data_IF_165877589011
#
_entry.id   IF_165877589011
#
_cell.length_a   1.000
_cell.length_b   1.000
_cell.length_c   1.000
_cell.angle_alpha   90.00
_cell.angle_beta   90.00
_cell.angle_gamma   90.00
#
_symmetry.space_group_name_H-M   'P 1'
#
loop_
_entity.id
_entity.type
_entity.pdbx_description
1 polymer ?
#
# COMPACT_ATOMS: atom_id res chain seq x y z
N UNK A 1 -5.64 13.42 -21.62
CA UNK A 1 -6.41 12.29 -20.57
C UNK A 1 -6.15 11.07 -21.22
N UNK A 2 -6.45 10.25 -22.56
CA UNK A 2 -5.53 9.41 -23.02
C UNK A 2 -4.13 9.56 -23.18
N UNK A 3 -3.44 10.49 -23.65
CA UNK A 3 -2.29 10.46 -23.92
C UNK A 3 -1.25 10.41 -22.20
N UNK A 4 -1.94 10.96 -21.45
CA UNK A 4 -1.01 11.06 -19.93
C UNK A 4 -1.41 9.44 -19.40
N UNK A 5 -2.52 8.96 -19.54
CA UNK A 5 -2.55 7.27 -19.23
C UNK A 5 -1.87 6.31 -19.83
N UNK A 6 -1.07 6.75 -21.51
CA UNK A 6 -0.13 6.03 -21.65
C UNK A 6 0.94 6.03 -21.06
N UNK A 7 1.41 6.82 -20.18
CA UNK A 7 2.41 7.50 -19.97
C UNK A 7 3.23 6.40 -18.69
N UNK A 8 1.77 6.03 -17.87
CA UNK A 8 1.68 5.40 -16.37
C UNK A 8 2.17 4.21 -16.61
N UNK A 9 2.15 3.37 -17.83
CA UNK A 9 2.81 1.37 -18.27
C UNK A 9 4.67 1.79 -18.34
N UNK A 10 4.72 3.12 -18.92
CA UNK A 10 6.25 3.83 -19.10
C UNK A 10 7.50 4.08 -17.42
N UNK A 11 6.00 4.19 -16.79
CA UNK A 11 6.73 5.31 -15.46
C UNK A 11 6.59 3.45 -14.85
N UNK A 12 5.82 3.00 -14.87
CA UNK A 12 6.00 1.29 -13.82
C UNK A 12 7.14 0.94 -14.17
N UNK A 13 7.54 0.49 -15.92
CA UNK A 13 8.69 -0.24 -16.02
C UNK A 13 10.16 0.18 -15.62
N UNK A 14 9.82 1.70 -15.38
CA UNK A 14 10.91 1.84 -14.48
C UNK A 14 10.83 1.59 -12.88
N UNK A 15 9.98 1.03 -11.99
CA UNK A 15 10.32 0.17 -11.27
C UNK A 15 10.27 -0.72 -10.76
N UNK A 16 10.05 -1.92 -12.24
CA UNK A 16 9.82 -3.40 -12.18
C UNK A 16 10.52 -4.13 -11.06
N UNK A 17 12.04 -3.79 -11.09
CA UNK A 17 13.23 -4.25 -10.03
C UNK A 17 12.28 -3.90 -8.54
N UNK A 18 12.06 -3.23 -7.97
CA UNK A 18 11.11 -2.64 -6.87
C UNK A 18 10.08 -3.10 -6.69
N UNK A 19 9.15 -3.05 -7.75
CA UNK A 19 7.95 -4.15 -7.84
C UNK A 19 8.41 -5.86 -7.32
N UNK A 20 9.50 -6.03 -8.23
CA UNK A 20 9.66 -7.55 -7.57
C UNK A 20 10.46 -7.83 -6.42
N UNK A 21 11.11 -7.29 -5.99
CA UNK A 21 11.22 -6.99 -4.24
C UNK A 21 10.50 -6.67 -3.48
N UNK A 22 9.51 -5.96 -3.45
CA UNK A 22 7.97 -6.07 -2.49
C UNK A 22 7.21 -6.94 -2.91
N UNK A 23 7.31 -8.41 -4.19
CA UNK A 23 6.65 -9.16 -4.75
C UNK A 23 7.50 -10.69 -3.41
N UNK A 24 8.92 -10.39 -3.75
CA UNK A 24 9.29 -11.61 -3.35
C UNK A 24 9.11 -11.18 -1.75
N UNK A 25 9.25 -10.21 -0.92
CA UNK A 25 9.13 -9.44 0.63
C UNK A 25 7.47 -10.08 1.00
N UNK A 26 6.41 -10.01 0.53
CA UNK A 26 5.35 -10.58 0.39
C UNK A 26 5.38 -11.83 0.64
N UNK A 27 5.70 -12.88 -0.69
CA UNK A 27 6.36 -14.02 -0.65
C UNK A 27 6.40 -14.40 0.80
N UNK A 28 7.52 -13.93 1.27
CA UNK A 28 8.67 -14.60 2.32
C UNK A 28 7.90 -14.33 4.03
N UNK A 29 7.06 -13.61 3.32
CA UNK A 29 5.98 -12.67 4.72
C UNK A 29 4.56 -13.90 4.94
N UNK A 30 4.25 -14.52 3.99
CA UNK A 30 3.47 -15.53 3.60
C UNK A 30 3.60 -16.52 4.03
N UNK A 31 4.96 -17.19 3.61
CA UNK A 31 5.68 -18.62 3.98
C UNK A 31 5.87 -18.60 5.81
N UNK A 32 6.39 -17.46 6.11
CA UNK A 32 6.44 -17.00 7.53
C UNK A 32 5.24 -17.04 7.93
N UNK A 33 3.93 -17.17 7.50
CA UNK A 33 2.85 -17.08 8.41
C UNK A 33 2.21 -15.89 8.97
N UNK A 34 3.19 -14.49 7.93
CA UNK A 34 2.41 -13.18 8.26
C UNK A 34 1.66 -12.63 6.88
N UNK A 35 1.55 -11.82 6.89
CA UNK A 35 0.17 -11.20 6.05
C UNK A 35 1.10 -9.50 5.71
N UNK A 36 0.59 -9.26 4.44
CA UNK A 36 0.59 -8.24 3.87
C UNK A 36 -0.45 -7.33 4.33
N UNK A 37 0.01 -6.01 4.73
CA UNK A 37 -0.98 -4.80 5.20
C UNK A 37 -0.70 -3.82 4.19
N UNK A 38 -1.69 -3.52 3.41
CA UNK A 38 -1.67 -1.90 2.57
C UNK A 38 -2.44 -0.89 3.69
N UNK A 39 -2.12 0.09 3.48
CA UNK A 39 -2.39 1.40 4.23
C UNK A 39 -2.59 2.96 3.67
N UNK A 40 -3.37 3.35 3.57
CA UNK A 40 -3.49 4.75 3.26
C UNK A 40 -4.79 5.41 3.76
N UNK A 41 -4.76 6.66 2.80
CA UNK A 41 -6.29 7.75 3.37
C UNK A 41 -6.87 8.19 1.82
N UNK A 42 -8.30 8.13 2.00
CA UNK A 42 -9.08 8.32 1.32
C UNK A 42 -9.01 7.64 -0.18
N UNK A 43 -9.22 7.66 -1.16
CA UNK A 43 -9.06 6.98 -2.06
C UNK A 43 -7.82 5.83 -2.10
N UNK A 44 -6.46 6.31 -1.53
CA UNK A 44 -5.13 5.55 -1.28
C UNK A 44 -5.97 4.43 -0.17
N UNK A 45 -6.21 4.89 0.60
CA UNK A 45 -7.04 3.75 1.85
C UNK A 45 -8.34 2.57 1.08
N UNK A 46 -8.71 3.15 0.16
CA UNK A 46 -9.93 2.59 -0.50
C UNK A 46 -9.53 1.28 -1.43
N UNK A 47 -8.18 1.73 -2.42
CA UNK A 47 -7.18 0.96 -3.33
C UNK A 47 -7.01 -0.55 -2.23
N UNK A 48 -6.20 0.36 -1.19
CA UNK A 48 -5.58 -0.91 -0.51
C UNK A 48 -6.78 -1.90 -0.31
N UNK A 49 -7.83 -1.45 0.35
CA UNK A 49 -9.15 -1.96 1.04
C UNK A 49 -9.87 -3.01 -0.20
N UNK A 50 -10.12 -2.31 -1.34
CA UNK A 50 -10.39 -3.19 -2.72
C UNK A 50 -9.77 -4.29 -2.80
N UNK A 51 -7.92 -4.40 -2.93
CA UNK A 51 -7.60 -5.38 -3.24
C UNK A 51 -7.41 -6.29 -2.06
N UNK A 52 -7.61 -6.43 -0.89
CA UNK A 52 -7.93 -6.93 0.29
C UNK A 52 -8.72 -8.15 0.11
N UNK A 53 -9.89 -7.06 -0.31
CA UNK A 53 -11.30 -7.62 -0.69
C UNK A 53 -11.44 -8.67 -1.51
N UNK A 54 -10.61 -8.50 -3.04
CA UNK A 54 -10.76 -9.41 -4.06
C UNK A 54 -9.49 -10.50 -3.68
N UNK A 55 -8.79 -10.69 -2.95
CA UNK A 55 -7.93 -11.79 -2.82
C UNK A 55 -8.59 -13.25 -2.30
N UNK A 56 -9.71 -13.05 -1.47
CA UNK A 56 -10.60 -14.60 -1.06
C UNK A 56 -11.20 -14.96 -2.08
N UNK A 57 -11.77 -14.38 -2.76
CA UNK A 57 -12.50 -14.48 -4.07
C UNK A 57 -11.98 -15.05 -5.43
N UNK A 58 -10.56 -14.49 -5.45
CA UNK A 58 -9.71 -14.45 -6.77
C UNK A 58 -8.79 -15.40 -6.72
N UNK A 59 -8.31 -15.96 -5.35
CA UNK A 59 -6.82 -16.98 -5.07
C UNK A 59 -7.25 -17.95 -4.16
N UNK A 60 -8.82 -17.84 -3.58
CA UNK A 60 -8.92 -18.92 -2.61
C UNK A 60 -8.10 -18.92 -1.24
N UNK A 61 -7.68 -17.78 -0.73
CA UNK A 61 -6.96 -17.16 0.50
C UNK A 61 -7.63 -16.82 1.57
N UNK A 62 -7.08 -17.50 2.43
CA UNK A 62 -8.00 -16.44 3.99
C UNK A 62 -7.93 -14.76 3.77
N UNK A 63 -9.29 -14.24 4.36
CA UNK A 63 -9.63 -12.89 4.12
C UNK A 63 -8.55 -12.38 4.99
N UNK A 64 -7.60 -13.00 6.29
CA UNK A 64 -6.60 -12.58 7.03
C UNK A 64 -5.21 -12.13 6.07
N UNK A 65 -5.38 -13.08 5.29
CA UNK A 65 -4.03 -12.96 4.96
C UNK A 65 -3.00 -11.20 3.98
N UNK A 66 -4.48 -10.97 3.31
CA UNK A 66 -4.03 -9.37 2.94
C UNK A 66 -4.88 -8.64 3.53
N UNK A 67 -4.27 -7.42 4.51
CA UNK A 67 -5.52 -6.30 5.34
C UNK A 67 -5.21 -5.28 4.53
N UNK A 68 -6.63 -4.59 4.59
CA UNK A 68 -6.09 -3.49 4.04
C UNK A 68 -7.00 -2.18 5.16
N UNK A 69 -5.99 -1.50 5.83
CA UNK A 69 -6.37 -0.35 6.36
C UNK A 69 -6.44 0.90 5.62
N UNK A 70 -7.44 1.86 6.06
CA UNK A 70 -8.08 2.75 6.26
C UNK A 70 -8.01 4.37 7.07
N UNK A 71 -7.29 5.42 7.12
CA UNK A 71 -7.40 6.57 7.64
C UNK A 71 -9.08 6.87 8.54
N UNK A 72 -9.37 6.54 9.44
CA UNK A 72 -10.68 6.53 9.81
C UNK A 72 -11.95 5.54 10.00
N UNK A 73 -11.05 4.32 9.68
CA UNK A 73 -11.68 3.05 9.76
C UNK A 73 -12.48 2.70 8.39
N UNK A 74 -13.50 1.53 8.82
CA UNK A 74 -14.18 0.88 8.06
C UNK A 74 -15.68 2.39 7.19
N UNK A 75 -16.20 2.98 8.29
CA UNK A 75 -16.98 4.27 7.75
C UNK A 75 -16.33 4.52 6.83
N UNK A 76 -14.76 5.45 6.50
CA UNK A 76 -14.29 6.13 5.95
C UNK A 76 -13.76 5.53 4.45
N UNK A 77 -14.70 4.18 3.90
CA UNK A 77 -14.43 3.31 3.22
C UNK A 77 -15.84 4.13 2.65
N UNK A 78 -16.89 4.62 2.74
CA UNK A 78 -18.10 5.20 2.30
C UNK A 78 -18.11 7.01 2.49
N UNK A 79 -17.41 7.02 3.83
CA UNK A 79 -18.02 8.13 3.83
C UNK A 79 -16.33 9.16 4.30
N UNK A 80 -16.29 10.45 3.71
CA UNK A 80 -14.86 10.75 4.25
C UNK A 80 -14.62 11.23 5.77
N UNK A 81 -13.81 10.92 6.23
CA UNK A 81 -13.46 11.17 7.74
C UNK A 81 -12.29 11.96 8.19
N UNK A 82 -12.88 13.29 8.62
CA UNK A 82 -12.04 14.37 8.17
C UNK A 82 -11.29 14.26 9.40
N UNK A 83 -9.77 14.67 8.91
CA UNK A 83 -8.40 14.49 9.76
C UNK A 83 -8.39 13.09 10.48
N UNK A 84 -8.75 12.07 9.91
CA UNK A 84 -8.06 10.94 10.07
C UNK A 84 -6.77 10.75 9.49
N UNK A 85 -6.70 11.25 8.08
CA UNK A 85 -5.45 10.96 7.29
C UNK A 85 -4.08 11.67 8.03
N UNK A 86 -4.87 12.82 8.81
CA UNK A 86 -3.34 13.83 9.54
C UNK A 86 -2.64 13.37 10.69
N UNK A 87 -3.49 12.07 11.48
CA UNK A 87 -3.27 11.47 12.63
C UNK A 87 -2.30 10.43 12.39
N UNK A 88 -0.90 10.37 12.61
CA UNK A 88 0.11 8.97 13.12
C UNK A 88 -0.37 8.25 14.11
N UNK A 89 -0.62 8.72 15.14
CA UNK A 89 -1.25 8.11 16.12
C UNK A 89 -2.46 6.47 15.71
N UNK A 90 -3.04 7.38 14.81
CA UNK A 90 -4.11 6.48 14.59
C UNK A 90 -3.97 5.28 13.94
N UNK A 91 -2.79 5.30 12.62
CA UNK A 91 -1.90 4.19 12.13
C UNK A 91 -1.79 3.41 13.17
N UNK A 92 -1.03 3.78 14.08
CA UNK A 92 -0.04 2.69 15.10
C UNK A 92 -1.31 1.90 15.94
N UNK A 93 -2.19 2.36 16.41
CA UNK A 93 -3.47 1.69 17.03
C UNK A 93 -3.79 0.86 16.05
N UNK A 94 -4.16 1.16 15.16
CA UNK A 94 -4.92 0.31 13.42
C UNK A 94 -3.77 -0.72 13.81
N UNK A 95 -2.64 -0.57 13.52
CA UNK A 95 -1.87 -1.48 13.14
C UNK A 95 -1.67 -2.57 14.89
N UNK A 96 -1.46 -2.12 15.68
CA UNK A 96 -1.64 -2.67 16.92
C UNK A 96 -3.01 -3.50 17.65
N UNK A 97 -4.40 -3.07 16.97
CA UNK A 97 -5.30 -3.81 16.91
C UNK A 97 -5.57 -5.04 16.36
N UNK A 98 -5.17 -4.83 15.27
CA UNK A 98 -4.68 -5.97 13.97
C UNK A 98 -3.58 -6.86 14.61
N UNK A 99 -2.71 -6.80 15.81
CA UNK A 99 -1.68 -7.20 16.16
C UNK A 99 -0.30 -7.66 14.94
N UNK A 100 0.17 -6.05 14.66
CA UNK A 100 0.94 -6.51 13.87
C UNK A 100 2.31 -7.09 14.27
N UNK A 101 2.95 -7.94 13.79
CA UNK A 101 4.18 -8.78 13.89
C UNK A 101 5.20 -8.32 13.31
N UNK A 102 6.72 -8.88 13.37
CA UNK A 102 7.70 -9.02 12.54
C UNK A 102 7.92 -9.66 10.78
N UNK A 103 6.63 -11.00 10.61
CA UNK A 103 6.69 -11.57 9.99
C UNK A 103 5.69 -10.95 9.08
N UNK A 104 4.80 -9.94 8.96
CA UNK A 104 4.11 -9.09 8.26
C UNK A 104 5.11 -7.94 7.63
N UNK A 105 4.35 -7.45 6.14
CA UNK A 105 4.76 -6.68 5.25
C UNK A 105 4.10 -5.64 5.42
N UNK A 106 4.52 -4.59 5.12
CA UNK A 106 3.39 -3.27 4.93
C UNK A 106 3.69 -2.09 4.22
N UNK A 107 2.80 -2.07 3.22
CA UNK A 107 2.92 -1.62 2.01
C UNK A 107 1.90 0.10 2.15
N UNK A 108 2.61 1.08 2.51
CA UNK A 108 1.74 2.64 2.50
C UNK A 108 1.71 3.20 1.43
N UNK A 109 0.42 3.28 0.50
CA UNK A 109 0.01 3.85 -0.36
C UNK A 109 -0.60 5.78 0.09
N UNK A 110 0.48 6.51 -0.50
CA UNK A 110 -0.73 7.95 -0.69
C UNK A 110 -0.02 8.74 -2.25
N UNK A 111 -1.06 9.17 -2.74
CA UNK A 111 -0.71 9.25 -4.20
C UNK A 111 0.61 11.03 -4.04
N UNK A 112 0.55 12.01 -2.45
CA UNK A 112 1.13 13.27 -2.34
C UNK A 112 2.73 12.37 -1.96
N UNK A 113 2.52 11.32 -1.35
CA UNK A 113 3.67 10.89 -0.58
C UNK A 113 4.12 11.50 0.62
N UNK A 114 3.02 12.35 1.69
CA UNK A 114 3.26 13.19 2.60
C UNK A 114 1.98 12.75 3.32
N UNK A 115 1.00 11.79 3.50
CA UNK A 115 0.05 11.61 4.56
C UNK A 115 0.79 11.06 5.81
N UNK A 116 0.07 11.93 6.98
CA UNK A 116 0.81 11.63 8.39
C UNK A 116 0.00 10.16 8.89
N UNK A 117 -0.79 9.97 8.53
CA UNK A 117 -1.31 8.75 9.45
C UNK A 117 -0.40 7.11 8.50
N UNK A 118 -0.10 7.56 7.02
CA UNK A 118 0.60 6.59 6.61
C UNK A 118 2.38 6.74 6.81
N UNK A 119 2.67 7.86 7.20
CA UNK A 119 4.17 7.94 8.07
C UNK A 119 4.16 7.54 9.15
N UNK A 120 2.99 7.40 10.35
CA UNK A 120 3.32 6.49 10.77
C UNK A 120 3.07 5.63 10.99
N UNK A 121 2.37 4.69 10.66
CA UNK A 121 2.17 3.62 10.40
C UNK A 121 3.38 2.76 10.02
N UNK A 122 4.29 3.31 8.72
CA UNK A 122 5.91 3.01 8.24
C UNK A 122 6.67 2.89 9.10
N UNK A 123 6.45 3.86 9.82
CA UNK A 123 7.37 4.51 11.51
C UNK A 123 7.51 2.85 12.04
N UNK A 124 6.16 3.07 12.67
CA UNK A 124 5.83 2.23 13.32
C UNK A 124 6.17 0.68 12.87
N UNK A 125 5.54 -0.06 11.72
CA UNK A 125 6.03 -1.08 11.19
C UNK A 125 7.50 -1.41 11.22
N UNK A 126 8.64 -0.45 11.13
CA UNK A 126 9.18 -1.00 11.02
C UNK A 126 10.30 -0.88 12.68
N UNK A 127 9.79 -0.31 13.39
CA UNK A 127 9.62 -0.53 14.91
C UNK A 127 10.00 -1.74 15.91
N UNK A 128 8.94 -2.51 14.77
CA UNK A 128 7.89 -3.97 15.06
C UNK A 128 9.07 -5.21 14.20
N UNK A 129 9.91 -4.53 13.01
CA UNK A 129 10.60 -5.09 12.36
C UNK A 129 10.41 -5.64 11.01
N UNK A 130 9.15 -5.19 10.98
CA UNK A 130 8.42 -5.66 9.23
C UNK A 130 9.18 -5.08 8.26
N UNK A 131 9.36 -5.39 7.20
CA UNK A 131 9.58 -5.05 5.67
C UNK A 131 8.09 -3.86 5.57
N UNK A 132 8.39 -3.01 4.88
CA UNK A 132 8.14 -1.65 4.54
C UNK A 132 8.08 -1.47 3.16
N UNK A 133 6.98 -1.40 2.34
CA UNK A 133 7.31 -0.02 0.62
C UNK A 133 6.38 0.97 0.96
N UNK A 134 6.56 1.66 0.23
CA UNK A 134 5.83 3.07 -0.10
C UNK A 134 5.53 3.29 -1.52
N UNK A 135 4.08 3.07 -1.76
CA UNK A 135 3.66 3.67 -3.04
C UNK A 135 3.12 5.35 -3.64
N UNK A 136 3.83 5.78 -4.35
CA UNK A 136 3.96 7.41 -4.13
C UNK A 136 4.09 7.98 -5.63
N UNK A 137 2.99 8.82 -5.38
CA UNK A 137 3.45 9.47 -7.34
C UNK A 137 4.60 10.45 -7.33
N UNK A 138 5.35 10.56 -6.24
CA UNK A 138 6.32 11.83 -6.29
C UNK A 138 7.73 11.20 -6.01
N UNK A 139 8.15 11.37 -6.39
CA UNK A 139 10.38 10.93 -6.21
C UNK A 139 10.32 11.42 -4.73
N UNK A 140 11.15 10.77 -4.27
CA UNK A 140 11.78 11.06 -3.00
C UNK A 140 10.59 12.33 -1.54
N UNK A 141 9.23 11.17 -1.97
CA UNK A 141 8.14 11.86 -0.87
C UNK A 141 8.70 11.75 0.36
N UNK A 142 8.45 11.84 1.90
CA UNK A 142 8.19 11.53 2.91
C UNK A 142 8.06 10.50 3.00
N UNK A 143 6.78 9.66 2.21
CA UNK A 143 6.96 7.70 2.73
C UNK A 143 7.92 7.37 2.08
N UNK A 144 8.32 7.40 1.16
CA UNK A 144 9.41 7.04 0.12
C UNK A 144 10.91 7.41 1.10
N UNK A 145 10.55 8.40 1.72
CA UNK A 145 11.95 7.96 2.94
C UNK A 145 11.57 7.00 4.07
N UNK A 146 10.50 7.28 4.30
CA UNK A 146 10.65 6.58 5.53
C UNK A 146 10.50 5.44 5.54
N UNK A 147 9.32 4.39 4.22
CA UNK A 147 10.09 3.07 4.16
C UNK A 147 11.07 2.47 3.94
N UNK A 148 11.60 1.33 3.66
CA UNK A 148 12.86 0.47 3.13
C UNK A 148 12.58 0.44 1.68
N UNK A 149 11.17 0.13 1.21
CA UNK A 149 11.56 -0.14 -0.49
C UNK A 149 10.27 0.95 -0.85
N UNK A 150 11.08 2.25 -1.39
CA UNK A 150 10.69 3.12 -2.37
C UNK A 150 9.93 2.66 -3.67
N UNK A 151 8.92 2.25 -4.28
CA UNK A 151 8.80 2.21 -5.08
C UNK A 151 7.66 3.29 -5.66
N UNK A 152 7.38 3.11 -7.27
CA UNK A 152 6.23 4.16 -8.18
C UNK A 152 6.49 5.33 -7.58
N UNK A 153 7.27 5.84 -8.72
CA UNK A 153 7.58 7.31 -8.62
C UNK A 153 6.61 7.33 -10.28
N UNK A 154 5.74 8.50 -10.48
CA UNK A 154 5.42 9.34 -11.92
C UNK A 154 6.05 10.35 -11.51
N UNK A 155 6.86 11.01 -11.93
CA UNK A 155 6.69 13.04 -12.11
C UNK A 155 5.29 13.23 -13.22
N UNK A 156 4.63 13.88 -12.31
CA UNK A 156 3.21 14.56 -12.45
C UNK A 156 2.43 13.79 -13.66
N UNK A 157 1.86 12.94 -13.04
CA UNK A 157 0.40 12.35 -13.71
C UNK A 157 -0.54 13.50 -12.48
N UNK A 158 -0.77 14.56 -13.39
CA UNK A 158 -1.88 15.65 -12.42
C UNK A 158 -3.23 14.61 -12.80
N UNK A 159 -3.89 14.22 -12.34
CA UNK A 159 -4.99 13.16 -12.52
C UNK A 159 -5.15 12.07 -11.44
N UNK A 160 -6.39 12.78 -10.30
CA UNK A 160 -6.80 11.01 -9.61
C UNK A 160 -6.80 9.90 -10.45
N UNK A 161 -6.76 9.73 -11.80
CA UNK A 161 -7.24 8.25 -12.41
C UNK A 161 -5.67 7.39 -12.46
N UNK A 162 -4.61 7.98 -12.81
CA UNK A 162 -3.94 7.54 -12.93
C UNK A 162 -2.85 6.29 -11.89
N UNK A 163 -3.46 6.74 -10.72
CA UNK A 163 -3.16 5.79 -9.70
C UNK A 163 -4.25 4.71 -9.20
N UNK A 164 -5.60 5.23 -9.59
CA UNK A 164 -6.34 3.64 -9.94
C UNK A 164 -5.61 2.58 -10.77
N UNK A 165 -5.05 2.94 -11.45
CA UNK A 165 -4.37 1.91 -12.94
C UNK A 165 -3.14 1.18 -11.89
N UNK A 166 -2.20 1.80 -11.46
CA UNK A 166 -1.10 1.09 -10.62
C UNK A 166 -1.26 0.13 -9.50
N UNK A 167 -2.12 0.33 -8.71
CA UNK A 167 -2.43 -0.90 -7.74
C UNK A 167 -3.34 -2.17 -8.21
N UNK A 168 -4.23 -2.22 -8.72
CA UNK A 168 -4.42 -2.75 -9.36
C UNK A 168 -4.02 -3.69 -10.49
N UNK A 169 -3.11 -3.54 -10.77
CA UNK A 169 -2.54 -4.62 -11.98
C UNK A 169 -2.37 -5.41 -11.42
N UNK A 170 -2.80 -6.76 -12.35
CA UNK A 170 -2.86 -8.01 -12.13
C UNK A 170 -1.38 -9.12 -12.25
N UNK A 171 -0.54 -7.68 -11.84
CA UNK A 171 0.80 -8.22 -11.92
C UNK A 171 1.55 -8.39 -10.36
N UNK A 172 0.65 -8.87 -9.50
CA UNK A 172 1.29 -8.60 -8.43
C UNK A 172 1.37 -10.35 -7.84
N UNK A 173 0.05 -10.85 -8.58
CA UNK A 173 -0.41 -11.93 -7.86
C UNK A 173 0.19 -13.43 -9.18
N UNK A 174 0.38 -12.92 -10.01
CA UNK A 174 0.44 -14.18 -11.18
C UNK A 174 2.03 -15.11 -11.16
N UNK A 175 2.49 -14.23 -9.65
CA UNK A 175 3.76 -14.96 -9.18
C UNK A 175 3.92 -16.36 -8.11
N UNK A 176 2.60 -16.25 -7.36
CA UNK A 176 2.40 -17.21 -6.64
C UNK A 176 1.75 -18.20 -7.40
N UNK A 177 2.51 -19.01 -7.68
CA UNK A 177 2.00 -20.64 -8.09
C UNK A 177 2.23 -21.52 -6.65
N UNK A 178 0.67 -21.41 -6.01
CA UNK A 178 0.80 -22.39 -5.13
C UNK A 178 0.66 -23.57 -5.76
#
# INVERSE_FOLDING_TARGET
MNEEDARVPLAIAKCLPQIAQAVTWAAEAFEKGGRLFYMGAGTSGRLGVLDAAECPPTFGVPKEMVVGLIAGGEKAFIEAVEGAEDSRELAVEDLKAHGLTANDFVVGIAASGRTPYVLGGLDYAKSVGCHTAAIACNIGSAIGKAAELAGFHHKRAAGKSCFKLAVVGESCLTGCKF
#
